data_IF_844896679000
#
_entry.id   IF_844896679000
#
_cell.length_a   1.000
_cell.length_b   1.000
_cell.length_c   1.000
_cell.angle_alpha   90.00
_cell.angle_beta   90.00
_cell.angle_gamma   90.00
#
_symmetry.space_group_name_H-M   'P 1'
#
loop_
_entity.id
_entity.type
_entity.pdbx_description
1 polymer ?
#
# COMPACT_ATOMS: atom_id res chain seq x y z
N UNK A 1 -6.93 4.46 -4.44
CA UNK A 1 -6.73 3.33 -3.70
C UNK A 1 -6.34 3.08 -2.52
N UNK A 2 -7.54 3.82 -1.48
CA UNK A 2 -7.36 3.67 -0.13
C UNK A 2 -6.86 2.40 0.58
N UNK A 3 -6.85 1.18 0.08
CA UNK A 3 -6.10 0.29 0.92
C UNK A 3 -5.46 -0.71 -0.03
N UNK A 4 -4.34 -1.09 0.10
CA UNK A 4 -3.51 -2.11 -0.61
C UNK A 4 -3.20 -3.70 0.50
N UNK A 5 -3.45 -4.82 -0.16
CA UNK A 5 -3.29 -6.34 0.43
C UNK A 5 -2.70 -7.20 -0.09
N UNK A 6 -2.40 -8.06 0.26
CA UNK A 6 -1.88 -9.20 -0.84
C UNK A 6 -2.83 -9.71 -1.41
N UNK A 7 -4.36 -10.04 -1.23
CA UNK A 7 -5.48 -9.89 -1.77
C UNK A 7 -5.54 -8.75 -3.23
N UNK A 8 -5.61 -7.85 -2.80
CA UNK A 8 -5.83 -6.87 -4.22
C UNK A 8 -4.77 -6.49 -4.70
N UNK A 9 -3.22 -6.94 -4.28
CA UNK A 9 -2.36 -6.51 -4.85
C UNK A 9 -2.01 -6.93 -6.29
N UNK A 10 -2.38 -8.03 -6.61
CA UNK A 10 -2.67 -8.36 -8.12
C UNK A 10 -3.01 -7.01 -9.46
N UNK A 11 -4.54 -6.85 -8.64
CA UNK A 11 -5.40 -5.75 -9.26
C UNK A 11 -4.59 -4.79 -9.04
N UNK A 12 -3.89 -4.13 -8.04
CA UNK A 12 -3.45 -2.93 -8.22
C UNK A 12 -1.95 -2.75 -9.43
N UNK A 13 -0.93 -4.25 -9.20
CA UNK A 13 -0.47 -4.07 -10.14
C UNK A 13 -0.32 -4.50 -11.61
N UNK A 14 -1.65 -4.39 -12.11
CA UNK A 14 -2.35 -4.43 -13.21
C UNK A 14 -1.91 -3.49 -13.77
N UNK A 15 -3.13 -2.45 -13.05
CA UNK A 15 -3.45 -0.82 -12.69
C UNK A 15 -2.13 0.08 -13.27
N UNK A 16 -0.82 -0.38 -12.53
CA UNK A 16 0.49 0.41 -12.91
C UNK A 16 1.12 -0.32 -14.30
N UNK A 17 0.75 -1.35 -14.34
CA UNK A 17 1.39 -1.67 -15.86
C UNK A 17 0.79 -0.77 -17.13
N UNK A 18 -0.26 -0.05 -16.70
CA UNK A 18 -1.31 0.80 -17.81
C UNK A 18 0.10 2.16 -17.92
N UNK A 19 0.31 2.15 -19.59
CA UNK A 19 1.04 2.80 -19.88
C UNK A 19 0.96 4.25 -19.20
N UNK A 20 1.72 5.14 -18.54
CA UNK A 20 1.95 6.10 -18.60
C UNK A 20 2.42 6.76 -16.97
N UNK A 21 2.96 6.05 -16.13
CA UNK A 21 3.58 6.66 -15.11
C UNK A 21 4.62 5.68 -14.08
N UNK A 22 4.91 4.88 -14.22
CA UNK A 22 5.73 4.02 -13.30
C UNK A 22 7.08 3.44 -14.55
N UNK A 23 7.61 4.29 -14.76
CA UNK A 23 8.78 3.83 -16.25
C UNK A 23 9.89 3.24 -15.20
N UNK A 24 9.89 3.41 -14.00
CA UNK A 24 11.51 2.48 -13.98
C UNK A 24 11.49 1.02 -13.10
N UNK A 25 9.27 0.84 -12.85
CA UNK A 25 9.00 -0.24 -11.74
C UNK A 25 10.03 -0.02 -10.62
N UNK A 26 9.96 1.09 -10.18
CA UNK A 26 9.93 2.21 -8.82
C UNK A 26 8.79 1.80 -7.80
N UNK A 27 7.44 1.89 -8.36
CA UNK A 27 6.68 1.95 -7.36
C UNK A 27 6.34 0.18 -7.48
N UNK A 28 6.28 -0.58 -8.79
CA UNK A 28 5.97 -1.95 -8.62
C UNK A 28 6.91 -2.51 -7.17
N UNK A 29 8.23 -2.13 -7.39
CA UNK A 29 8.93 -2.88 -5.88
C UNK A 29 9.14 -2.41 -5.01
N UNK A 30 8.60 -1.02 -4.96
CA UNK A 30 7.97 -1.01 -3.41
C UNK A 30 7.32 -1.49 -2.83
N UNK A 31 6.11 -1.16 -3.34
CA UNK A 31 4.47 -2.10 -3.34
C UNK A 31 4.74 -3.71 -2.83
N UNK A 32 5.55 -4.49 -3.52
CA UNK A 32 6.16 -5.90 -3.37
C UNK A 32 7.08 -5.83 -1.88
N UNK A 33 7.92 -4.73 -1.65
CA UNK A 33 8.08 -5.02 -0.20
C UNK A 33 7.39 -4.53 1.02
N UNK A 34 6.72 -4.01 0.97
CA UNK A 34 5.71 -2.86 1.67
C UNK A 34 4.54 -4.04 1.88
N UNK A 35 3.99 -4.73 1.28
CA UNK A 35 3.05 -6.65 1.15
C UNK A 35 4.01 -6.92 1.92
N UNK A 36 5.08 -7.41 1.72
CA UNK A 36 5.87 -8.50 2.63
C UNK A 36 6.08 -8.22 4.04
N UNK A 37 6.30 -6.55 3.84
CA UNK A 37 6.14 -5.94 5.31
C UNK A 37 5.01 -6.78 6.23
N UNK A 38 3.82 -6.15 5.42
CA UNK A 38 2.37 -6.62 5.54
C UNK A 38 2.28 -7.61 6.31
N UNK A 39 2.76 -8.64 5.44
CA UNK A 39 2.53 -10.09 5.94
C UNK A 39 2.79 -10.17 7.23
N UNK A 40 4.16 -9.72 7.58
CA UNK A 40 4.77 -9.88 8.74
C UNK A 40 4.06 -8.78 10.06
N UNK A 41 3.17 -8.41 9.68
CA UNK A 41 2.36 -7.16 10.41
C UNK A 41 2.29 -6.07 10.51
N UNK A 42 3.66 -5.61 9.88
CA UNK A 42 3.80 -4.36 10.04
C UNK A 42 2.84 -3.76 9.12
N UNK A 43 1.90 -2.56 9.31
CA UNK A 43 1.58 -1.29 8.73
C UNK A 43 2.50 -0.20 8.15
N UNK A 44 1.85 0.01 6.78
CA UNK A 44 2.65 0.92 5.94
C UNK A 44 1.92 1.73 5.26
N UNK A 45 2.63 3.33 5.00
CA UNK A 45 1.57 4.50 4.64
C UNK A 45 2.37 4.97 3.27
N UNK A 46 1.76 5.14 2.28
CA UNK A 46 2.09 5.62 1.21
C UNK A 46 1.18 7.06 0.61
N UNK A 47 2.06 8.15 0.67
CA UNK A 47 1.64 9.87 0.98
C UNK A 47 2.09 10.68 0.04
N UNK A 48 1.53 11.70 -0.62
CA UNK A 48 2.06 12.82 -0.91
C UNK A 48 2.51 13.58 -0.20
N UNK A 49 4.06 13.76 0.02
CA UNK A 49 4.68 14.88 1.03
C UNK A 49 5.47 16.12 0.19
N UNK A 50 4.62 16.62 -1.12
CA UNK A 50 4.45 17.53 -1.33
C UNK A 50 3.11 18.43 -1.29
N UNK A 51 2.28 17.88 -0.44
CA UNK A 51 1.30 18.34 -0.33
C UNK A 51 1.68 18.36 1.94
N UNK A 52 1.22 19.77 2.27
CA UNK A 52 1.73 20.88 3.39
C UNK A 52 1.05 20.00 4.47
N UNK A 53 1.69 19.96 5.33
CA UNK A 53 1.20 19.46 7.09
C UNK A 53 0.97 17.82 6.81
N UNK A 54 0.78 16.66 5.21
CA UNK A 54 0.84 15.38 5.42
C UNK A 54 1.80 14.52 6.29
N UNK A 55 2.87 14.85 6.22
CA UNK A 55 4.06 14.29 6.24
C UNK A 55 3.79 14.37 8.15
N UNK A 56 3.92 15.33 8.39
CA UNK A 56 3.22 15.59 10.47
C UNK A 56 2.14 14.59 10.31
N UNK A 57 1.19 15.03 9.84
CA UNK A 57 0.18 13.94 9.96
C UNK A 57 0.41 12.55 10.31
N UNK A 58 1.29 12.08 9.24
CA UNK A 58 1.43 10.89 8.97
C UNK A 58 2.46 10.03 10.42
N UNK A 59 3.44 10.99 10.46
CA UNK A 59 4.15 10.96 11.15
C UNK A 59 3.87 10.71 13.15
N UNK A 60 2.98 11.60 12.85
CA UNK A 60 1.54 11.31 14.48
C UNK A 60 0.32 10.05 14.41
N UNK A 61 0.84 9.02 13.86
CA UNK A 61 -0.54 8.20 13.45
C UNK A 61 -2.07 8.72 13.43
N UNK A 62 -2.19 10.42 12.48
CA UNK A 62 -3.32 10.54 12.21
C UNK A 62 -3.91 10.42 10.54
N UNK A 63 -4.91 10.43 10.64
CA UNK A 63 -5.88 9.80 9.73
C UNK A 63 -5.32 10.93 8.41
N UNK A 64 -4.95 10.29 7.45
CA UNK A 64 -4.40 11.44 6.21
C UNK A 64 -4.77 10.53 5.14
N UNK A 65 -5.21 12.08 3.83
CA UNK A 65 -5.64 11.16 2.30
C UNK A 65 -4.01 10.13 1.72
N UNK A 66 -4.27 9.12 1.48
CA UNK A 66 -3.00 8.25 1.41
C UNK A 66 -3.40 6.79 0.98
N UNK A 67 -2.66 5.79 0.86
CA UNK A 67 -2.59 4.28 0.85
C UNK A 67 -2.00 3.80 2.11
N UNK A 68 -3.06 3.03 2.35
CA UNK A 68 -2.31 2.29 3.62
C UNK A 68 -1.93 0.68 3.53
N UNK A 69 -1.13 0.02 3.22
CA UNK A 69 -0.73 -1.00 3.16
C UNK A 69 -0.80 -1.63 4.12
N UNK A 70 -1.45 -2.64 4.89
CA UNK A 70 -1.32 -4.09 5.69
C UNK A 70 -2.26 -5.17 5.60
N UNK A 71 -2.18 -5.98 6.45
CA UNK A 71 -2.53 -7.04 6.31
C UNK A 71 -4.20 -7.05 6.11
N UNK A 72 -3.86 -7.91 4.76
CA UNK A 72 -5.67 -8.15 4.71
C UNK A 72 -6.01 -8.75 5.74
N UNK A 73 -7.37 -8.76 5.66
CA UNK A 73 -8.34 -9.31 6.33
C UNK A 73 -8.51 -11.02 6.38
N UNK A 74 -7.48 -11.54 6.50
CA UNK A 74 -7.92 -13.10 6.04
C UNK A 74 -9.14 -13.76 6.69
N UNK A 75 -10.44 -13.82 5.78
CA UNK A 75 -11.61 -14.57 6.63
C UNK A 75 -10.78 -15.76 7.00
N UNK A 76 -11.27 -16.03 8.34
CA UNK A 76 -10.10 -17.54 8.97
C UNK A 76 -11.71 -18.85 8.57
N UNK A 77 -11.89 -18.76 7.41
CA UNK A 77 -13.06 -19.79 7.47
C UNK A 77 -12.14 -21.27 6.63
N UNK A 78 -11.63 -20.98 5.61
CA UNK A 78 -11.26 -21.86 4.89
C UNK A 78 -9.83 -22.87 5.32
N UNK A 79 -9.87 -23.20 6.82
CA UNK A 79 -8.94 -24.90 7.51
C UNK A 79 -10.05 -25.56 8.29
N UNK A 80 -10.70 -26.31 7.23
CA UNK A 80 -11.48 -27.50 7.59
C UNK A 80 -10.86 -28.47 7.00
#
# INVERSE_FOLDING_TARGET
IEEINPVNLEKVLQRLEAPTNDVTGGIKGKLLELVALANKGFEAQVINALKPGRLKKALLGQQIIGTTIRKGKYDRCKKA
#
